data_IF_995638709695
#
_entry.id   IF_995638709695
#
_cell.length_a   1.000
_cell.length_b   1.000
_cell.length_c   1.000
_cell.angle_alpha   90.00
_cell.angle_beta   90.00
_cell.angle_gamma   90.00
#
_symmetry.space_group_name_H-M   'P 1'
#
loop_
_entity.id
_entity.type
_entity.pdbx_description
1 polymer ?
#
# COMPACT_ATOMS: atom_id res chain seq x y z
N UNK A 1 -40.82 -14.26 -40.73
CA UNK A 1 -40.39 -15.78 -40.52
C UNK A 1 -38.76 -16.10 -40.62
N UNK A 2 -37.77 -15.73 -39.96
CA UNK A 2 -36.91 -16.20 -40.67
C UNK A 2 -36.21 -16.60 -39.25
N UNK A 3 -35.47 -17.95 -39.75
CA UNK A 3 -34.53 -18.42 -38.69
C UNK A 3 -33.27 -18.00 -38.90
N UNK A 4 -32.77 -17.36 -37.80
CA UNK A 4 -31.16 -17.28 -37.58
C UNK A 4 -30.71 -19.03 -36.89
N UNK A 5 -30.14 -19.55 -38.19
CA UNK A 5 -29.09 -20.53 -37.51
C UNK A 5 -27.55 -20.08 -36.33
N UNK A 6 -27.98 -20.43 -35.05
CA UNK A 6 -26.36 -19.81 -35.13
C UNK A 6 -25.78 -21.47 -34.87
N UNK A 7 -24.39 -20.81 -35.93
CA UNK A 7 -23.11 -21.78 -35.89
C UNK A 7 -22.29 -21.95 -34.70
N UNK A 8 -22.64 -22.98 -33.91
CA UNK A 8 -21.60 -23.48 -32.91
C UNK A 8 -19.90 -23.76 -33.71
N UNK A 9 -19.13 -23.35 -33.82
CA UNK A 9 -17.82 -23.48 -33.87
C UNK A 9 -17.64 -24.32 -32.75
N UNK A 10 -17.39 -25.52 -33.01
CA UNK A 10 -17.01 -26.56 -32.17
C UNK A 10 -15.44 -26.70 -32.17
N UNK A 11 -14.69 -26.46 -31.30
CA UNK A 11 -12.96 -26.33 -31.42
C UNK A 11 -12.16 -27.46 -31.62
N UNK A 12 -11.02 -27.08 -31.81
CA UNK A 12 -10.41 -28.01 -32.80
C UNK A 12 -9.40 -27.55 -31.04
N UNK A 13 -9.12 -28.09 -30.18
CA UNK A 13 -8.16 -28.38 -29.41
C UNK A 13 -7.56 -29.37 -29.52
N UNK A 14 -6.35 -28.52 -30.01
CA UNK A 14 -5.24 -29.52 -31.03
C UNK A 14 -4.11 -29.30 -30.48
N UNK A 15 -3.28 -29.93 -29.43
CA UNK A 15 -1.81 -30.32 -29.59
C UNK A 15 -1.34 -29.33 -28.96
N UNK A 16 -1.23 -28.74 -27.61
CA UNK A 16 -0.20 -28.27 -26.44
C UNK A 16 1.06 -28.74 -26.08
N UNK A 17 1.19 -29.22 -27.75
CA UNK A 17 3.52 -29.52 -27.02
C UNK A 17 3.59 -28.43 -26.43
N UNK A 18 3.75 -29.13 -25.16
CA UNK A 18 4.64 -28.84 -23.70
C UNK A 18 6.31 -28.18 -23.87
N UNK A 19 6.26 -27.52 -24.72
CA UNK A 19 8.09 -27.13 -24.56
C UNK A 19 8.19 -26.29 -23.34
N UNK A 20 8.28 -26.66 -22.47
CA UNK A 20 8.95 -26.57 -20.95
C UNK A 20 10.05 -25.63 -21.35
N UNK A 21 10.31 -24.73 -20.55
CA UNK A 21 11.27 -23.40 -20.75
C UNK A 21 12.70 -24.26 -20.83
N UNK A 22 13.39 -23.97 -21.73
CA UNK A 22 14.40 -24.49 -21.24
C UNK A 22 15.98 -23.61 -21.98
N UNK A 23 16.27 -23.10 -20.93
CA UNK A 23 17.65 -23.04 -20.71
C UNK A 23 18.23 -22.07 -21.60
N UNK A 24 18.85 -21.03 -21.41
CA UNK A 24 19.83 -20.12 -21.65
C UNK A 24 21.16 -20.86 -22.20
N UNK A 25 21.37 -21.39 -23.29
CA UNK A 25 22.75 -21.03 -23.83
C UNK A 25 22.90 -22.72 -24.56
N UNK A 26 22.37 -23.30 -25.66
CA UNK A 26 22.71 -24.30 -26.56
C UNK A 26 22.62 -23.71 -28.26
N UNK A 27 23.91 -23.44 -28.80
CA UNK A 27 24.28 -23.48 -30.13
C UNK A 27 22.92 -24.32 -30.69
N UNK A 28 21.86 -23.01 -31.23
CA UNK A 28 21.19 -23.49 -32.68
C UNK A 28 19.74 -23.57 -31.65
N UNK A 29 19.06 -23.18 -30.93
CA UNK A 29 18.00 -22.90 -30.32
C UNK A 29 17.13 -21.72 -30.75
N UNK A 30 16.19 -21.84 -31.23
CA UNK A 30 14.97 -20.32 -31.40
C UNK A 30 15.18 -19.88 -30.28
N UNK A 31 15.46 -18.30 -30.59
CA UNK A 31 15.54 -17.26 -29.15
C UNK A 31 15.18 -15.96 -30.15
N UNK A 32 14.18 -15.15 -29.38
CA UNK A 32 13.92 -14.03 -29.30
C UNK A 32 13.98 -13.09 -28.04
N UNK A 33 14.77 -12.56 -28.12
CA UNK A 33 15.08 -11.96 -26.50
C UNK A 33 15.09 -9.99 -26.59
N UNK A 34 14.55 -9.15 -25.66
CA UNK A 34 14.83 -7.51 -25.42
C UNK A 34 16.28 -7.63 -25.04
N UNK A 35 17.20 -7.09 -25.54
CA UNK A 35 18.38 -6.64 -25.21
C UNK A 35 18.73 -5.08 -24.96
N UNK A 36 18.96 -4.26 -24.14
CA UNK A 36 18.03 -2.75 -23.85
C UNK A 36 17.05 -2.20 -24.79
N UNK A 37 17.49 -1.70 -26.03
CA UNK A 37 16.49 -0.77 -26.42
C UNK A 37 16.24 -1.73 -28.03
N UNK A 38 16.90 -2.84 -28.40
CA UNK A 38 16.57 -3.88 -29.19
C UNK A 38 15.56 -4.69 -29.22
N UNK A 39 15.61 -5.88 -29.81
CA UNK A 39 15.19 -7.46 -30.10
C UNK A 39 15.83 -7.98 -31.07
N UNK A 40 16.36 -8.60 -30.29
CA UNK A 40 17.21 -9.83 -30.74
C UNK A 40 17.34 -10.81 -31.12
N UNK A 41 16.96 -11.24 -32.65
CA UNK A 41 15.92 -12.29 -33.28
C UNK A 41 17.27 -13.44 -33.73
N UNK A 42 17.47 -14.89 -32.96
CA UNK A 42 18.18 -15.95 -33.39
C UNK A 42 17.13 -16.91 -33.80
N UNK A 43 17.36 -17.56 -34.85
CA UNK A 43 16.62 -17.98 -35.88
C UNK A 43 17.20 -19.32 -36.08
N UNK A 44 17.24 -21.01 -36.20
CA UNK A 44 17.70 -21.65 -37.28
C UNK A 44 16.20 -22.20 -38.22
N UNK A 45 16.36 -21.24 -39.31
CA UNK A 45 15.24 -21.09 -40.37
C UNK A 45 15.81 -22.42 -41.14
N UNK A 46 14.66 -23.63 -41.50
CA UNK A 46 14.92 -24.25 -42.86
C UNK A 46 13.99 -24.56 -43.14
N UNK A 47 14.55 -25.11 -44.69
CA UNK A 47 13.37 -25.39 -45.77
C UNK A 47 11.75 -25.98 -45.65
N UNK A 48 11.79 -26.34 -44.48
CA UNK A 48 10.83 -27.44 -43.94
C UNK A 48 10.18 -28.39 -45.09
N UNK A 49 10.49 -28.65 -46.06
CA UNK A 49 9.51 -28.97 -47.49
C UNK A 49 10.62 -29.93 -48.43
N UNK A 50 10.16 -30.45 -48.99
CA UNK A 50 11.13 -30.82 -50.25
C UNK A 50 10.65 -30.26 -51.33
N UNK A 51 11.81 -29.19 -51.54
CA UNK A 51 11.76 -28.05 -52.53
C UNK A 51 12.15 -28.60 -53.90
N UNK A 52 10.88 -28.40 -54.83
CA UNK A 52 11.14 -28.92 -56.43
C UNK A 52 12.97 -28.05 -56.54
N UNK A 53 13.11 -28.72 -57.75
CA UNK A 53 14.79 -28.50 -58.57
C UNK A 53 15.13 -26.97 -58.54
N UNK A 54 13.72 -26.66 -59.23
CA UNK A 54 13.22 -25.43 -60.26
C UNK A 54 12.62 -24.34 -59.57
N UNK A 55 12.03 -24.92 -58.25
CA UNK A 55 11.04 -23.65 -57.61
C UNK A 55 12.27 -22.82 -56.65
N UNK A 56 11.62 -22.25 -55.28
CA UNK A 56 12.25 -21.08 -54.84
C UNK A 56 11.61 -20.88 -53.56
N UNK A 57 12.07 -21.14 -52.80
CA UNK A 57 10.95 -20.66 -51.31
C UNK A 57 11.67 -19.63 -50.59
N UNK A 58 11.09 -18.68 -50.10
CA UNK A 58 11.12 -17.31 -49.32
C UNK A 58 10.58 -17.49 -48.25
N UNK A 59 11.39 -17.11 -47.02
CA UNK A 59 11.15 -17.65 -45.55
C UNK A 59 11.27 -16.02 -45.16
N UNK A 60 9.92 -15.67 -44.69
CA UNK A 60 10.47 -13.69 -44.19
C UNK A 60 9.55 -14.10 -42.70
N UNK A 61 10.69 -13.99 -41.65
CA UNK A 61 10.44 -14.06 -40.35
C UNK A 61 9.49 -12.57 -39.88
N UNK A 62 8.62 -12.41 -39.63
CA UNK A 62 8.01 -11.14 -38.83
C UNK A 62 7.50 -11.61 -37.45
N UNK A 63 8.00 -10.46 -36.81
CA UNK A 63 7.69 -10.01 -35.29
C UNK A 63 6.40 -9.38 -35.57
N UNK A 64 5.51 -9.98 -34.66
CA UNK A 64 4.24 -9.85 -34.68
C UNK A 64 2.94 -9.91 -33.08
N UNK A 65 2.31 -9.03 -33.16
CA UNK A 65 1.41 -9.48 -31.21
C UNK A 65 -0.05 -9.56 -32.38
N UNK A 66 -0.51 -10.37 -33.23
CA UNK A 66 -1.82 -9.79 -34.14
C UNK A 66 -2.12 -8.49 -34.51
N UNK A 67 -2.09 -7.53 -33.73
CA UNK A 67 -2.32 -6.07 -34.38
C UNK A 67 -1.33 -5.46 -35.21
N UNK A 68 -0.15 -5.25 -34.71
CA UNK A 68 1.22 -4.89 -35.30
C UNK A 68 2.10 -5.94 -35.78
N UNK A 69 2.76 -5.77 -36.50
CA UNK A 69 3.86 -6.18 -37.18
C UNK A 69 5.14 -5.70 -37.85
N UNK A 70 5.84 -6.13 -37.62
CA UNK A 70 7.51 -5.76 -38.42
C UNK A 70 8.25 -6.91 -39.45
N UNK A 71 8.24 -7.24 -40.77
CA UNK A 71 8.77 -7.66 -41.58
C UNK A 71 10.89 -8.05 -41.24
N UNK A 72 10.88 -8.70 -41.05
CA UNK A 72 12.52 -9.04 -40.91
C UNK A 72 12.97 -9.41 -42.05
N UNK A 73 14.77 -9.28 -42.48
CA UNK A 73 15.06 -9.75 -43.74
C UNK A 73 14.79 -11.34 -44.52
N UNK A 74 14.09 -11.11 -45.65
CA UNK A 74 13.77 -12.68 -46.01
C UNK A 74 15.56 -13.66 -45.77
N UNK A 75 14.75 -14.62 -45.67
CA UNK A 75 15.89 -16.24 -45.99
C UNK A 75 15.30 -17.07 -47.04
N UNK A 76 16.07 -16.62 -48.55
CA UNK A 76 15.89 -17.64 -49.40
C UNK A 76 16.66 -18.95 -49.68
N UNK A 77 15.75 -20.09 -50.00
CA UNK A 77 16.32 -21.41 -50.30
C UNK A 77 15.96 -21.52 -52.00
N UNK A 78 16.82 -22.25 -52.37
CA UNK A 78 16.55 -22.00 -53.75
C UNK A 78 17.02 -23.53 -54.75
N UNK A 79 15.71 -24.26 -55.25
CA UNK A 79 16.74 -25.46 -55.77
C UNK A 79 17.51 -25.64 -56.81
N UNK A 80 18.31 -26.78 -57.21
CA UNK A 80 19.34 -27.15 -57.49
C UNK A 80 19.06 -26.02 -58.80
N UNK A 81 18.35 -26.70 -59.67
CA UNK A 81 17.95 -25.98 -61.13
C UNK A 81 17.85 -24.48 -61.16
N UNK A 82 17.13 -24.33 -60.61
CA UNK A 82 17.31 -22.51 -60.10
C UNK A 82 18.62 -22.29 -59.84
N UNK A 83 18.74 -22.27 -59.62
CA UNK A 83 20.32 -21.44 -58.83
C UNK A 83 21.58 -21.53 -59.81
N UNK A 84 21.40 -22.49 -60.76
CA UNK A 84 22.33 -22.42 -61.85
C UNK A 84 21.54 -21.38 -63.10
N UNK A 85 20.55 -21.53 -63.61
CA UNK A 85 19.92 -20.35 -64.32
C UNK A 85 19.56 -19.23 -63.57
N UNK A 86 19.87 -18.21 -62.22
CA UNK A 86 19.99 -17.56 -61.60
C UNK A 86 22.06 -17.11 -61.94
N UNK A 87 22.54 -18.26 -61.23
CA UNK A 87 23.80 -17.47 -61.70
C UNK A 87 24.13 -17.40 -62.93
N UNK A 88 23.81 -18.04 -64.21
CA UNK A 88 23.93 -17.73 -65.70
C UNK A 88 22.83 -16.26 -65.55
N UNK A 89 21.80 -16.38 -65.47
CA UNK A 89 21.17 -14.74 -65.68
C UNK A 89 22.24 -13.72 -64.78
N UNK A 90 22.77 -13.78 -63.46
CA UNK A 90 23.49 -12.65 -63.06
C UNK A 90 24.83 -12.32 -63.93
N UNK A 91 25.48 -13.53 -64.57
CA UNK A 91 26.43 -13.27 -64.89
C UNK A 91 26.32 -12.94 -67.01
N UNK A 92 25.33 -13.41 -67.50
CA UNK A 92 25.18 -12.53 -68.60
C UNK A 92 23.93 -11.24 -68.80
N UNK A 93 23.67 -11.09 -67.85
CA UNK A 93 22.94 -9.33 -67.77
C UNK A 93 23.07 -8.93 -66.16
N UNK A 94 24.37 -9.12 -65.59
CA UNK A 94 24.64 -8.61 -64.52
C UNK A 94 23.05 -8.51 -62.95
N UNK A 95 21.63 -9.43 -63.37
CA UNK A 95 21.18 -9.29 -62.32
C UNK A 95 21.22 -10.23 -60.97
N UNK A 96 21.31 -9.54 -60.47
CA UNK A 96 22.13 -10.96 -58.85
C UNK A 96 20.72 -11.22 -58.77
N UNK A 97 21.03 -12.61 -58.13
CA UNK A 97 20.42 -13.88 -58.65
C UNK A 97 19.71 -13.61 -56.95
N UNK A 98 19.53 -12.68 -55.92
CA UNK A 98 18.98 -12.19 -54.86
C UNK A 98 18.56 -10.55 -54.67
N UNK A 99 17.31 -10.01 -54.51
CA UNK A 99 17.48 -8.69 -54.96
C UNK A 99 18.31 -8.09 -53.09
N UNK A 100 18.50 -6.94 -53.86
CA UNK A 100 19.72 -6.27 -52.37
C UNK A 100 18.48 -5.86 -51.21
N UNK A 101 19.08 -5.87 -50.18
CA UNK A 101 18.31 -5.95 -48.98
C UNK A 101 17.58 -7.20 -48.60
N UNK A 102 17.94 -8.23 -49.37
CA UNK A 102 17.94 -10.01 -48.84
C UNK A 102 18.86 -10.56 -48.22
N UNK A 103 19.04 -11.02 -47.04
CA UNK A 103 20.41 -11.79 -46.54
C UNK A 103 20.76 -12.79 -47.87
N UNK A 104 22.20 -12.67 -48.33
CA UNK A 104 22.78 -13.04 -49.29
C UNK A 104 23.43 -14.54 -48.88
N UNK A 105 23.35 -15.47 -47.91
CA UNK A 105 23.93 -16.27 -47.96
C UNK A 105 23.38 -17.50 -48.03
N UNK A 106 22.10 -17.73 -48.95
CA UNK A 106 21.12 -18.74 -48.46
C UNK A 106 20.74 -19.43 -49.78
N UNK A 107 21.99 -19.71 -50.46
CA UNK A 107 21.53 -21.06 -51.09
C UNK A 107 22.25 -22.77 -50.68
N UNK A 108 20.97 -23.11 -50.73
CA UNK A 108 20.86 -24.34 -49.98
C UNK A 108 21.16 -25.09 -50.87
N UNK A 109 22.55 -26.21 -51.54
CA UNK A 109 22.81 -27.39 -51.87
C UNK A 109 22.26 -29.08 -51.21
N UNK A 110 20.92 -29.14 -51.83
CA UNK A 110 20.28 -30.40 -51.44
C UNK A 110 21.42 -31.52 -50.85
N UNK A 111 21.51 -31.76 -49.34
CA UNK A 111 22.15 -32.77 -49.10
C UNK A 111 21.52 -34.05 -48.77
N UNK A 112 21.10 -35.09 -49.77
CA UNK A 112 20.17 -36.44 -49.19
C UNK A 112 20.33 -36.77 -47.62
N UNK A 113 21.58 -36.85 -47.54
CA UNK A 113 22.51 -37.22 -45.87
C UNK A 113 22.20 -37.08 -44.57
N UNK A 114 21.74 -35.71 -45.30
CA UNK A 114 21.65 -34.39 -43.83
C UNK A 114 20.80 -33.46 -43.96
N UNK A 115 19.91 -33.60 -43.64
CA UNK A 115 18.46 -32.58 -43.66
C UNK A 115 18.51 -31.33 -42.96
N UNK A 116 19.33 -31.67 -42.18
CA UNK A 116 19.71 -30.20 -40.52
C UNK A 116 21.03 -29.62 -41.27
N UNK A 117 22.07 -30.63 -42.28
CA UNK A 117 22.74 -29.51 -42.97
C UNK A 117 21.79 -28.19 -43.68
N UNK A 118 20.90 -28.03 -44.02
CA UNK A 118 20.62 -26.86 -44.40
C UNK A 118 19.39 -25.72 -43.84
N UNK A 119 19.87 -26.05 -42.25
CA UNK A 119 19.40 -24.69 -41.62
C UNK A 119 20.65 -23.54 -42.05
N UNK A 120 19.84 -22.52 -42.12
CA UNK A 120 20.15 -21.08 -41.97
C UNK A 120 19.30 -20.37 -40.87
N UNK A 121 21.44 -20.45 -40.53
CA UNK A 121 20.77 -18.95 -39.00
C UNK A 121 20.72 -17.44 -39.21
N UNK A 122 19.40 -17.41 -39.29
CA UNK A 122 18.70 -15.82 -39.11
C UNK A 122 19.33 -15.45 -37.74
N UNK A 123 20.30 -14.22 -38.16
CA UNK A 123 20.44 -13.44 -37.14
C UNK A 123 20.02 -11.84 -37.37
N UNK A 124 19.04 -11.47 -36.57
CA UNK A 124 18.21 -10.22 -37.13
C UNK A 124 18.83 -8.94 -35.40
N UNK A 125 18.41 -7.86 -35.26
CA UNK A 125 18.96 -7.30 -34.33
C UNK A 125 17.97 -5.49 -34.76
N UNK A 126 17.02 -5.87 -34.08
CA UNK A 126 15.62 -4.14 -34.59
C UNK A 126 15.40 -3.59 -33.27
N UNK A 127 15.07 -1.82 -33.39
CA UNK A 127 14.76 -1.14 -32.47
C UNK A 127 13.61 -1.93 -31.79
N UNK A 128 13.71 -2.40 -30.54
CA UNK A 128 12.23 -3.12 -29.88
C UNK A 128 11.54 -1.87 -29.26
N UNK A 129 10.03 -1.99 -29.73
CA UNK A 129 8.69 -1.33 -29.27
C UNK A 129 7.99 -2.09 -28.41
N UNK A 130 7.14 -1.28 -27.41
CA UNK A 130 6.35 -2.19 -26.27
C UNK A 130 5.64 -2.57 -26.52
N UNK A 131 5.14 -3.02 -27.47
CA UNK A 131 4.13 -3.85 -28.72
C UNK A 131 4.12 -5.23 -29.18
N UNK A 132 5.35 -4.96 -28.65
CA UNK A 132 6.52 -6.45 -29.42
C UNK A 132 6.43 -7.53 -28.15
N UNK A 133 6.12 -7.03 -26.72
CA UNK A 133 6.42 -7.66 -25.89
C UNK A 133 5.20 -8.64 -25.71
N UNK A 134 5.54 -9.81 -25.88
CA UNK A 134 4.29 -11.11 -25.41
C UNK A 134 4.02 -11.33 -27.01
N UNK A 135 4.81 -10.84 -28.13
CA UNK A 135 4.80 -11.02 -29.16
C UNK A 135 5.19 -12.63 -29.81
N UNK A 136 5.32 -12.65 -30.91
CA UNK A 136 5.57 -13.96 -31.63
C UNK A 136 6.65 -13.48 -33.18
N UNK A 137 7.62 -14.30 -33.57
CA UNK A 137 8.21 -14.25 -33.99
C UNK A 137 7.59 -15.74 -35.45
N UNK A 138 6.59 -15.19 -36.47
CA UNK A 138 5.92 -16.03 -37.77
C UNK A 138 6.65 -16.08 -38.86
N UNK A 139 6.80 -17.47 -38.83
CA UNK A 139 7.51 -17.62 -40.67
C UNK A 139 6.41 -17.37 -41.22
N UNK A 140 6.26 -16.78 -42.26
CA UNK A 140 5.93 -16.39 -43.56
C UNK A 140 6.46 -16.98 -44.97
N UNK A 141 6.03 -17.94 -45.55
CA UNK A 141 6.61 -18.53 -46.70
C UNK A 141 6.35 -18.87 -47.63
N UNK A 142 6.64 -18.61 -49.02
CA UNK A 142 6.06 -18.40 -50.57
C UNK A 142 7.00 -19.11 -51.08
N UNK A 143 6.63 -20.06 -51.64
CA UNK A 143 7.26 -21.10 -52.72
C UNK A 143 6.49 -20.20 -54.39
N UNK A 144 7.53 -20.61 -55.04
CA UNK A 144 7.70 -19.79 -55.97
C UNK A 144 7.75 -21.25 -56.89
N UNK A 145 7.38 -21.83 -57.54
CA UNK A 145 7.42 -23.00 -58.77
C UNK A 145 8.20 -22.28 -60.29
N UNK A 146 7.70 -23.58 -61.26
CA UNK A 146 8.15 -23.00 -62.47
C UNK A 146 7.08 -21.81 -62.94
N UNK A 147 6.91 -21.27 -63.89
CA UNK A 147 6.57 -20.13 -64.51
C UNK A 147 6.26 -19.06 -63.57
N UNK A 148 6.80 -18.45 -63.05
CA UNK A 148 6.29 -17.81 -61.44
C UNK A 148 4.94 -18.10 -61.00
N UNK A 149 4.60 -19.31 -60.96
CA UNK A 149 3.47 -19.75 -59.67
C UNK A 149 4.13 -19.29 -58.71
N UNK A 150 3.44 -18.40 -57.38
CA UNK A 150 3.67 -18.41 -56.20
C UNK A 150 2.57 -19.17 -55.46
N UNK A 151 3.49 -19.96 -54.35
CA UNK A 151 2.04 -20.64 -53.16
C UNK A 151 2.30 -20.07 -52.18
N UNK A 152 1.72 -19.57 -51.34
CA UNK A 152 1.90 -19.03 -49.96
C UNK A 152 1.80 -20.83 -49.02
N UNK A 153 2.42 -21.26 -48.13
CA UNK A 153 2.64 -22.09 -47.30
C UNK A 153 2.39 -21.70 -45.91
N UNK A 154 1.53 -22.40 -45.05
CA UNK A 154 1.04 -22.01 -44.17
C UNK A 154 2.31 -21.26 -42.71
N UNK A 155 1.79 -20.41 -42.38
CA UNK A 155 3.12 -19.47 -41.48
C UNK A 155 3.27 -20.86 -40.27
N UNK A 156 4.96 -20.60 -39.44
CA UNK A 156 5.06 -21.51 -38.61
C UNK A 156 5.38 -20.19 -37.63
N UNK A 157 5.19 -20.60 -36.47
CA UNK A 157 5.68 -19.81 -34.88
C UNK A 157 7.53 -20.23 -34.70
N UNK A 158 8.27 -19.38 -34.88
CA UNK A 158 9.46 -19.70 -34.51
C UNK A 158 9.75 -20.03 -33.52
N UNK A 159 9.55 -18.13 -32.77
CA UNK A 159 10.06 -18.24 -31.28
C UNK A 159 8.53 -17.34 -30.55
N UNK A 160 8.57 -17.08 -29.54
CA UNK A 160 8.00 -16.06 -28.29
C UNK A 160 8.99 -15.24 -27.71
N UNK A 161 8.10 -14.10 -27.84
CA UNK A 161 8.80 -12.94 -27.48
C UNK A 161 8.32 -13.07 -25.83
N UNK A 162 9.50 -13.24 -24.89
CA UNK A 162 9.16 -12.58 -23.41
C UNK A 162 8.27 -11.16 -23.04
N UNK A 163 6.72 -11.82 -22.66
CA UNK A 163 6.12 -10.47 -21.97
C UNK A 163 7.27 -9.38 -21.33
N UNK A 164 6.25 -8.16 -20.97
CA UNK A 164 7.30 -7.21 -20.67
C UNK A 164 7.26 -7.08 -18.64
N UNK A 165 8.49 -6.82 -18.84
CA UNK A 165 8.51 -7.14 -16.77
C UNK A 165 7.97 -6.14 -16.39
N UNK A 166 6.81 -5.93 -15.43
CA UNK A 166 6.08 -5.20 -14.50
C UNK A 166 7.33 -5.09 -13.60
N UNK A 167 7.03 -4.03 -12.70
CA UNK A 167 7.66 -3.73 -11.39
C UNK A 167 6.88 -4.74 -10.27
N UNK A 168 6.56 -5.09 -9.18
CA UNK A 168 6.31 -5.77 -8.39
C UNK A 168 5.52 -4.60 -7.39
N UNK A 169 4.57 -4.47 -6.69
CA UNK A 169 4.35 -3.47 -5.55
C UNK A 169 4.44 -4.39 -4.65
N UNK A 170 4.35 -3.73 -2.95
CA UNK A 170 4.20 -4.32 -1.38
C UNK A 170 3.15 -3.96 -0.72
N UNK A 171 2.32 -4.96 -1.26
CA UNK A 171 1.01 -4.66 -0.06
C UNK A 171 1.34 -5.58 1.11
N UNK A 172 0.94 -4.51 2.70
CA UNK A 172 1.77 -5.17 3.64
C UNK A 172 0.67 -5.25 4.48
N UNK A 173 0.70 -6.26 5.82
CA UNK A 173 0.49 -6.50 6.84
C UNK A 173 1.17 -6.57 8.18
N UNK A 174 0.83 -5.50 9.22
CA UNK A 174 1.78 -5.38 10.17
C UNK A 174 1.56 -6.37 11.29
N UNK A 175 2.16 -6.63 11.88
CA UNK A 175 1.91 -7.64 13.42
C UNK A 175 0.81 -6.98 13.83
N UNK A 176 0.33 -7.86 14.51
CA UNK A 176 -0.89 -7.18 15.73
C UNK A 176 -0.48 -6.97 16.64
N UNK A 177 -1.08 -5.89 17.00
CA UNK A 177 -0.33 -4.89 18.40
C UNK A 177 -1.78 -5.09 19.39
N UNK A 178 -1.81 -4.75 20.69
CA UNK A 178 -2.99 -5.16 21.59
C UNK A 178 -4.17 -3.60 21.11
N UNK A 179 -4.62 -3.83 21.41
CA UNK A 179 -5.90 -2.56 21.36
C UNK A 179 -6.14 -1.98 21.96
N UNK A 180 -5.84 -0.87 22.75
CA UNK A 180 -5.80 -0.23 23.98
C UNK A 180 -6.28 1.36 23.39
N UNK A 181 -7.82 1.27 24.34
CA UNK A 181 -8.22 2.21 24.28
C UNK A 181 -8.13 3.31 25.50
N UNK A 182 -8.80 4.52 25.49
CA UNK A 182 -9.01 4.91 26.27
C UNK A 182 -10.40 6.15 26.46
N UNK A 183 -11.51 5.71 26.94
CA UNK A 183 -12.23 7.33 27.06
C UNK A 183 -12.04 8.12 28.52
N UNK A 184 -12.08 9.63 28.40
CA UNK A 184 -12.34 10.33 29.18
C UNK A 184 -13.29 10.87 29.10
N UNK A 185 -13.99 11.76 30.66
CA UNK A 185 -14.71 12.37 31.34
C UNK A 185 -14.46 13.40 32.24
N UNK A 186 -14.57 14.85 31.88
CA UNK A 186 -14.94 15.13 33.52
C UNK A 186 -16.12 15.54 33.81
N UNK A 187 -15.72 15.34 35.07
CA UNK A 187 -17.40 15.74 35.42
C UNK A 187 -17.25 16.49 36.81
N UNK A 188 -18.19 17.29 37.44
CA UNK A 188 -18.23 18.53 38.75
C UNK A 188 -18.36 17.51 39.53
N UNK A 189 -18.22 17.11 40.54
CA UNK A 189 -18.96 16.51 41.23
C UNK A 189 -18.75 17.35 43.03
N UNK A 190 -20.12 17.53 43.29
CA UNK A 190 -19.92 18.75 44.73
C UNK A 190 -19.98 17.37 45.72
N UNK A 191 -20.08 18.12 46.64
CA UNK A 191 -19.83 17.28 48.09
C UNK A 191 -19.94 18.79 49.02
N UNK A 192 -20.72 18.40 50.52
CA UNK A 192 -21.33 19.47 51.06
C UNK A 192 -19.66 19.61 51.51
N UNK A 193 -20.13 21.28 52.39
CA UNK A 193 -18.44 21.93 52.99
C UNK A 193 -18.22 21.00 54.17
N UNK A 194 -16.72 20.85 53.70
CA UNK A 194 -15.71 20.17 54.79
C UNK A 194 -15.91 18.78 54.74
N UNK A 195 -16.97 18.11 53.64
CA UNK A 195 -17.03 16.83 54.02
C UNK A 195 -16.89 16.35 51.98
N UNK A 196 -16.38 14.51 52.63
CA UNK A 196 -16.27 13.89 51.50
C UNK A 196 -17.22 12.91 50.98
N UNK A 197 -18.39 12.59 51.94
CA UNK A 197 -19.58 11.94 51.46
C UNK A 197 -20.27 12.22 49.82
N UNK A 198 -20.31 11.16 48.75
CA UNK A 198 -20.97 11.55 47.27
C UNK A 198 -22.26 11.32 47.90
N UNK A 199 -23.33 12.32 47.74
CA UNK A 199 -24.84 12.74 47.55
C UNK A 199 -25.64 12.77 46.41
N UNK A 200 -25.82 11.80 45.84
CA UNK A 200 -26.37 11.41 44.31
C UNK A 200 -27.67 12.98 44.14
N UNK A 201 -28.20 13.27 45.67
CA UNK A 201 -29.36 14.39 45.32
C UNK A 201 -28.67 15.62 45.80
N UNK A 202 -27.22 15.86 45.71
CA UNK A 202 -26.81 17.08 46.19
C UNK A 202 -26.22 17.87 44.87
N UNK A 203 -27.22 19.10 44.50
CA UNK A 203 -26.72 20.22 43.75
C UNK A 203 -26.81 19.09 42.36
N UNK A 204 -26.24 19.76 41.44
CA UNK A 204 -26.18 18.75 40.16
C UNK A 204 -25.65 17.54 40.26
N UNK A 205 -25.40 16.70 41.06
CA UNK A 205 -24.38 15.73 41.20
C UNK A 205 -25.11 14.00 40.21
N UNK A 206 -26.60 14.54 40.32
CA UNK A 206 -27.39 13.46 39.69
C UNK A 206 -27.23 12.94 38.08
N UNK A 207 -27.05 14.33 37.87
CA UNK A 207 -26.58 14.70 35.96
C UNK A 207 -25.09 13.98 35.83
N UNK A 208 -23.77 14.62 36.43
CA UNK A 208 -22.82 14.32 36.60
C UNK A 208 -22.65 12.85 36.91
N UNK A 209 -23.25 12.37 37.79
CA UNK A 209 -23.06 10.92 38.17
C UNK A 209 -23.61 9.87 36.62
N UNK A 210 -24.84 10.23 36.11
CA UNK A 210 -25.37 10.03 35.20
C UNK A 210 -24.88 9.84 34.11
N UNK A 211 -23.48 10.69 33.77
CA UNK A 211 -22.65 10.86 32.75
C UNK A 211 -21.96 9.88 32.74
N UNK A 212 -20.83 9.66 34.10
CA UNK A 212 -19.99 8.59 34.75
C UNK A 212 -20.97 6.98 34.48
N UNK A 213 -22.01 7.12 34.59
CA UNK A 213 -23.07 5.83 34.91
C UNK A 213 -23.04 5.14 33.32
N UNK A 214 -22.95 6.03 32.32
CA UNK A 214 -23.66 5.99 31.64
C UNK A 214 -22.59 5.59 30.39
N UNK A 215 -21.29 5.79 30.89
CA UNK A 215 -20.03 5.74 30.30
C UNK A 215 -19.41 4.42 30.41
N UNK A 216 -19.66 4.35 32.24
CA UNK A 216 -19.25 3.23 32.56
C UNK A 216 -20.25 1.35 32.25
N UNK A 217 -21.52 1.95 32.29
CA UNK A 217 -22.39 0.73 31.74
C UNK A 217 -22.28 0.33 30.32
N UNK A 218 -22.06 1.41 29.31
CA UNK A 218 -21.67 1.42 28.19
C UNK A 218 -20.84 0.55 27.90
N UNK A 219 -19.64 0.43 28.60
CA UNK A 219 -18.34 0.05 28.30
C UNK A 219 -18.40 -1.64 29.22
N UNK A 220 -18.95 -1.51 30.59
CA UNK A 220 -19.24 -2.81 31.16
C UNK A 220 -20.07 -4.10 30.19
N UNK A 221 -21.20 -3.50 29.46
CA UNK A 221 -22.29 -3.87 28.62
C UNK A 221 -21.22 -4.93 27.84
N UNK A 222 -20.61 -4.33 27.02
CA UNK A 222 -20.05 -4.82 25.97
C UNK A 222 -18.91 -6.01 26.45
N UNK A 223 -19.28 -7.73 26.91
CA UNK A 223 -18.95 -8.61 26.74
C UNK A 223 -17.12 -8.72 26.04
N UNK A 224 -17.62 -8.36 25.03
CA UNK A 224 -15.95 -8.57 24.31
C UNK A 224 -14.87 -7.22 24.60
N UNK A 225 -15.10 -6.08 25.96
CA UNK A 225 -14.17 -5.08 26.00
C UNK A 225 -13.53 -5.52 27.71
N UNK A 226 -12.59 -5.71 27.60
CA UNK A 226 -11.59 -5.82 28.99
C UNK A 226 -10.72 -4.49 29.58
N UNK A 227 -11.71 -4.08 30.72
CA UNK A 227 -11.48 -2.77 30.89
C UNK A 227 -10.20 -3.36 31.97
N UNK A 228 -9.17 -2.45 31.97
CA UNK A 228 -7.37 -2.34 32.15
C UNK A 228 -7.54 -1.57 33.32
N UNK A 229 -7.97 -0.22 33.11
CA UNK A 229 -7.17 0.80 34.35
C UNK A 229 -8.85 1.30 34.20
N UNK A 230 -9.31 2.04 35.62
CA UNK A 230 -10.03 3.00 35.85
C UNK A 230 -8.66 4.55 36.47
N UNK A 231 -8.50 5.36 36.21
CA UNK A 231 -8.35 6.43 36.23
C UNK A 231 -9.22 7.34 37.19
N UNK A 232 -8.75 7.66 38.36
CA UNK A 232 -9.37 8.82 38.94
C UNK A 232 -8.52 9.94 39.76
N UNK A 233 -8.97 11.16 39.28
CA UNK A 233 -8.13 12.44 39.86
C UNK A 233 -9.21 13.11 40.30
N UNK A 234 -8.89 13.58 41.82
CA UNK A 234 -9.74 14.46 42.76
C UNK A 234 -9.03 15.88 42.86
N UNK A 235 -9.76 16.82 42.16
CA UNK A 235 -9.69 18.26 42.64
C UNK A 235 -10.29 19.01 43.98
N UNK A 236 -9.28 19.86 44.79
CA UNK A 236 -9.95 20.82 45.52
C UNK A 236 -10.04 22.60 45.39
N UNK A 237 -10.81 23.06 45.42
CA UNK A 237 -10.27 24.65 45.80
C UNK A 237 -9.33 24.85 46.29
N UNK A 238 -8.78 26.09 46.24
CA UNK A 238 -7.60 26.53 47.30
C UNK A 238 -8.07 27.63 48.14
N UNK A 239 -9.33 27.29 48.95
CA UNK A 239 -10.64 27.40 50.31
C UNK A 239 -9.45 27.35 51.40
N UNK A 240 -8.78 26.17 51.92
CA UNK A 240 -8.84 25.76 53.06
C UNK A 240 -6.83 25.51 52.98
N UNK A 241 -6.07 24.69 54.15
CA UNK A 241 -4.65 24.81 54.11
C UNK A 241 -4.75 23.96 53.15
N UNK A 242 -3.31 23.76 51.64
CA UNK A 242 -2.84 23.04 51.76
C UNK A 242 -2.74 21.39 51.65
N UNK A 243 -2.53 20.80 52.95
CA UNK A 243 -2.40 19.69 53.60
C UNK A 243 -3.81 19.00 53.98
N UNK A 244 -4.38 20.38 54.02
CA UNK A 244 -6.41 19.77 54.41
C UNK A 244 -7.01 19.37 53.12
N UNK A 245 -6.35 20.23 52.15
CA UNK A 245 -7.37 19.96 51.18
C UNK A 245 -6.40 18.87 50.21
N UNK A 246 -5.33 18.68 50.65
CA UNK A 246 -4.97 16.94 50.41
C UNK A 246 -5.73 15.72 50.56
N UNK A 247 -6.22 15.68 51.98
CA UNK A 247 -6.39 14.58 52.66
C UNK A 247 -8.68 14.85 52.14
N UNK A 248 -8.99 15.90 51.61
CA UNK A 248 -10.39 16.28 51.17
C UNK A 248 -10.24 15.88 50.42
N UNK A 249 -9.28 15.99 48.74
CA UNK A 249 -9.66 15.47 47.30
C UNK A 249 -9.47 13.93 47.32
N UNK A 250 -8.12 13.38 48.23
CA UNK A 250 -8.09 11.89 48.54
C UNK A 250 -9.43 11.28 48.92
N UNK A 251 -10.36 11.70 49.88
CA UNK A 251 -11.55 10.97 50.29
C UNK A 251 -12.47 11.44 49.45
N UNK A 252 -12.41 12.33 48.98
CA UNK A 252 -13.58 12.49 47.52
C UNK A 252 -13.24 11.59 46.73
N UNK A 253 -11.85 11.45 46.07
CA UNK A 253 -11.94 10.62 45.22
C UNK A 253 -12.30 8.98 45.66
N UNK A 254 -11.91 8.30 47.08
CA UNK A 254 -12.13 7.53 47.76
C UNK A 254 -13.96 7.58 47.82
N UNK A 255 -14.67 8.58 47.60
CA UNK A 255 -16.14 7.97 47.41
C UNK A 255 -16.28 8.10 46.39
N UNK A 256 -15.87 8.18 45.35
CA UNK A 256 -15.88 8.27 43.69
C UNK A 256 -15.82 6.68 43.16
N UNK A 257 -14.25 6.41 43.47
CA UNK A 257 -14.12 5.01 43.36
C UNK A 257 -15.05 4.03 44.65
N UNK A 258 -15.50 4.11 45.60
CA UNK A 258 -16.40 3.10 45.81
C UNK A 258 -17.61 3.52 45.32
N UNK A 259 -18.46 4.20 45.14
CA UNK A 259 -19.81 4.03 44.22
C UNK A 259 -19.34 3.42 43.05
N UNK A 260 -18.43 3.52 42.46
CA UNK A 260 -18.41 2.66 41.12
C UNK A 260 -17.73 1.09 41.38
N UNK A 261 -17.35 1.05 42.28
CA UNK A 261 -17.45 -0.72 43.01
C UNK A 261 -18.73 -1.03 43.34
N UNK A 262 -19.28 -0.33 44.13
CA UNK A 262 -20.66 -0.61 44.79
C UNK A 262 -21.73 -0.81 43.54
N UNK A 263 -21.60 -0.35 42.25
CA UNK A 263 -22.98 -0.05 41.53
C UNK A 263 -22.47 -0.80 40.07
N UNK A 264 -21.09 -0.90 39.70
CA UNK A 264 -20.23 -1.49 38.68
C UNK A 264 -19.88 -3.17 38.79
N UNK A 265 -19.42 -3.26 40.26
CA UNK A 265 -18.61 -4.76 40.80
C UNK A 265 -17.12 -4.52 40.66
N UNK A 266 -16.84 -3.41 39.94
CA UNK A 266 -15.81 -3.05 39.14
C UNK A 266 -14.38 -3.83 40.78
N UNK A 267 -13.15 -4.07 39.90
CA UNK A 267 -12.26 -4.90 40.78
C UNK A 267 -11.66 -3.73 41.34
N UNK A 268 -11.17 -3.63 42.82
CA UNK A 268 -10.50 -2.63 43.39
C UNK A 268 -9.20 -2.83 42.51
N UNK A 269 -8.08 -3.55 42.16
CA UNK A 269 -6.90 -3.55 41.06
C UNK A 269 -6.90 -2.50 40.24
N UNK A 270 -8.19 -2.60 39.69
CA UNK A 270 -8.30 -1.63 38.46
C UNK A 270 -8.15 -0.61 38.80
N UNK A 271 -8.14 0.30 39.72
CA UNK A 271 -8.46 1.60 40.02
C UNK A 271 -7.15 2.25 39.98
N UNK A 272 -6.60 3.39 39.34
CA UNK A 272 -5.20 4.23 39.94
C UNK A 272 -6.03 5.08 40.25
N UNK A 273 -5.61 5.72 41.29
CA UNK A 273 -5.98 7.38 41.93
C UNK A 273 -5.65 8.12 41.94
N UNK A 274 -5.19 9.68 41.47
CA UNK A 274 -4.47 10.50 41.93
C UNK A 274 -5.26 11.78 42.63
N UNK A 275 -4.86 12.43 43.56
CA UNK A 275 -5.12 14.12 43.85
C UNK A 275 -4.90 14.97 43.17
N UNK A 276 -5.26 16.39 42.79
CA UNK A 276 -4.57 17.70 43.19
C UNK A 276 -5.20 18.76 43.89
N UNK A 277 -4.59 18.84 45.00
CA UNK A 277 -5.60 19.34 46.04
C UNK A 277 -5.65 20.75 45.66
N UNK A 278 -4.66 21.65 44.93
CA UNK A 278 -5.60 22.74 44.67
C UNK A 278 -5.31 23.21 43.21
N UNK A 279 -6.03 23.07 42.15
CA UNK A 279 -5.94 23.20 40.84
C UNK A 279 -5.71 24.52 40.51
N UNK A 280 -4.08 25.31 40.85
CA UNK A 280 -4.36 26.81 40.54
C UNK A 280 -3.70 26.97 38.98
N UNK A 281 -3.65 25.69 38.18
CA UNK A 281 -3.50 25.79 36.79
C UNK A 281 -4.77 26.08 36.17
N UNK A 282 -5.79 25.30 36.45
CA UNK A 282 -7.34 25.97 35.91
C UNK A 282 -7.46 27.52 36.52
N UNK A 283 -7.38 27.51 37.74
CA UNK A 283 -7.62 29.23 38.32
C UNK A 283 -6.56 29.96 37.31
N UNK A 284 -5.53 29.63 36.85
CA UNK A 284 -4.94 30.51 35.92
C UNK A 284 -5.07 30.92 34.94
N UNK A 285 -6.04 29.65 34.23
CA UNK A 285 -6.25 29.97 32.89
C UNK A 285 -7.52 30.46 32.76
N UNK A 286 -8.33 30.26 33.44
CA UNK A 286 -9.81 30.86 33.94
C UNK A 286 -9.29 32.48 34.02
N UNK A 287 -8.69 33.22 35.05
CA UNK A 287 -8.01 34.67 35.37
C UNK A 287 -7.58 35.29 33.94
N UNK A 288 -6.76 34.22 33.29
CA UNK A 288 -6.44 35.38 32.03
C UNK A 288 -7.18 35.42 31.50
N UNK A 289 -8.41 34.53 31.12
CA UNK A 289 -9.75 35.12 30.13
C UNK A 289 -10.83 35.48 30.74
N UNK A 290 -10.97 35.56 32.15
CA UNK A 290 -11.89 36.76 32.78
C UNK A 290 -11.40 38.36 32.37
N UNK A 291 -12.73 38.95 32.84
CA UNK A 291 -12.97 40.50 33.25
C UNK A 291 -11.99 40.81 34.72
N UNK A 292 -11.59 40.27 35.42
CA UNK A 292 -11.40 40.05 36.41
C UNK A 292 -10.61 41.97 36.46
N UNK A 293 -11.03 42.68 37.47
CA UNK A 293 -10.48 44.20 37.53
C UNK A 293 -8.99 43.76 38.12
N UNK A 294 -8.88 43.05 39.04
CA UNK A 294 -7.63 42.40 39.51
C UNK A 294 -6.62 41.64 38.98
N UNK A 295 -6.96 41.26 37.66
CA UNK A 295 -6.42 39.87 36.86
C UNK A 295 -4.82 40.20 37.10
N UNK A 296 -4.47 40.88 36.81
CA UNK A 296 -2.66 41.33 36.70
C UNK A 296 -2.50 40.99 37.91
N UNK A 297 -2.88 41.50 39.02
CA UNK A 297 -2.38 41.29 40.70
C UNK A 297 -2.51 39.81 40.87
N UNK A 298 -3.78 38.66 40.59
CA UNK A 298 -3.77 37.68 40.88
C UNK A 298 -3.20 36.74 40.19
N UNK A 299 -2.52 37.05 38.55
CA UNK A 299 -1.82 36.05 37.99
C UNK A 299 -0.26 36.50 39.02
N UNK A 300 0.45 37.70 38.80
CA UNK A 300 1.33 37.72 39.58
C UNK A 300 1.77 36.81 41.07
N UNK A 301 0.34 36.87 42.04
CA UNK A 301 0.52 35.85 43.15
C UNK A 301 0.89 34.70 42.68
N UNK A 302 0.04 34.10 41.26
CA UNK A 302 -0.37 32.79 41.34
C UNK A 302 1.45 32.19 40.55
N UNK A 303 2.05 33.36 40.08
CA UNK A 303 3.12 33.06 38.78
C UNK A 303 4.43 33.25 40.08
N UNK A 304 4.50 34.20 40.85
CA UNK A 304 5.26 34.53 41.86
C UNK A 304 5.66 34.07 43.11
N UNK A 305 4.72 33.30 43.89
CA UNK A 305 4.74 32.91 45.39
C UNK A 305 4.50 31.03 44.54
N UNK A 306 5.21 30.39 45.56
CA UNK A 306 5.25 28.87 44.90
C UNK A 306 4.57 28.53 46.56
N UNK A 307 4.58 29.03 47.65
CA UNK A 307 3.89 28.20 48.84
C UNK A 307 2.48 28.00 48.21
N UNK A 308 1.95 27.43 48.30
CA UNK A 308 0.01 27.17 48.11
C UNK A 308 -0.43 28.48 48.73
N UNK A 309 -0.24 27.83 50.45
CA UNK A 309 -1.24 28.69 51.32
C UNK A 309 -1.15 30.05 51.60
N UNK A 310 0.11 30.46 51.01
CA UNK A 310 0.60 31.92 50.70
C UNK A 310 0.24 32.46 49.62
N UNK A 311 0.67 32.09 48.42
CA UNK A 311 -1.17 32.31 47.42
C UNK A 311 -2.25 32.54 47.54
N UNK A 312 -2.93 31.76 48.59
CA UNK A 312 -4.35 31.63 48.96
C UNK A 312 -4.58 33.22 50.00
N UNK A 313 -3.65 33.33 50.58
CA UNK A 313 -3.51 34.54 51.73
C UNK A 313 -2.84 35.48 50.56
N UNK A 314 -2.30 35.48 49.82
CA UNK A 314 -2.01 36.62 49.02
C UNK A 314 -3.01 37.45 48.73
N UNK A 315 -3.84 36.24 47.47
CA UNK A 315 -5.16 36.56 46.39
C UNK A 315 -6.04 37.03 47.69
N UNK A 316 -6.19 36.79 48.77
CA UNK A 316 -7.18 37.03 50.41
C UNK A 316 -6.78 38.50 50.28
N UNK A 317 -5.30 39.37 50.07
CA UNK A 317 -5.47 41.00 50.63
C UNK A 317 -5.61 41.92 49.53
N UNK A 318 -5.85 41.29 47.95
CA UNK A 318 -6.15 42.22 46.45
C UNK A 318 -7.75 42.65 46.78
N UNK A 319 -7.77 43.50 46.76
CA UNK A 319 -8.84 44.80 46.87
C UNK A 319 -9.59 44.40 47.88
N UNK A 320 -9.14 44.21 48.92
CA UNK A 320 -9.61 44.24 50.37
C UNK A 320 -10.60 42.75 50.97
N UNK A 321 -10.71 41.68 50.03
CA UNK A 321 -10.95 40.55 49.28
C UNK A 321 -12.21 40.54 48.52
N UNK A 322 -12.23 41.48 47.75
CA UNK A 322 -13.50 41.69 46.96
C UNK A 322 -13.44 40.48 45.91
N UNK A 323 -11.71 40.92 45.41
CA UNK A 323 -11.57 39.48 44.44
C UNK A 323 -11.75 38.30 45.13
N UNK A 324 -11.37 37.83 46.26
CA UNK A 324 -11.26 36.83 46.60
C UNK A 324 -12.50 36.11 46.79
N UNK A 325 -13.85 37.25 47.16
CA UNK A 325 -15.01 36.98 47.47
C UNK A 325 -15.78 36.77 45.99
N UNK A 326 -15.14 36.92 44.58
CA UNK A 326 -15.72 36.93 43.38
C UNK A 326 -15.67 35.65 42.79
N UNK A 327 -13.32 35.33 43.34
CA UNK A 327 -13.52 33.73 43.11
C UNK A 327 -14.22 32.59 43.59
N UNK A 328 -14.58 32.98 45.28
CA UNK A 328 -15.17 31.93 45.71
C UNK A 328 -16.20 31.13 45.36
N UNK A 329 -17.17 32.91 44.62
CA UNK A 329 -18.50 32.42 43.88
C UNK A 329 -18.75 31.94 42.83
N UNK A 330 -18.00 32.39 41.55
CA UNK A 330 -17.77 32.41 40.40
C UNK A 330 -16.45 30.95 39.80
N UNK A 331 -15.81 30.57 40.17
CA UNK A 331 -14.74 29.81 40.12
C UNK A 331 -14.45 28.62 40.83
N UNK A 332 -14.15 29.02 42.28
CA UNK A 332 -13.68 27.98 42.89
C UNK A 332 -14.81 26.70 42.74
N UNK A 333 -16.01 26.60 43.01
CA UNK A 333 -16.68 25.67 42.69
C UNK A 333 -16.71 24.98 41.43
N UNK A 334 -16.35 25.12 40.58
CA UNK A 334 -15.76 25.41 39.38
C UNK A 334 -14.26 24.28 38.86
N UNK A 335 -13.51 24.49 40.66
CA UNK A 335 -12.04 23.47 40.58
C UNK A 335 -12.68 22.22 41.37
N UNK A 336 -13.40 22.02 42.36
CA UNK A 336 -13.84 20.95 42.53
C UNK A 336 -14.63 20.07 41.66
N UNK A 337 -13.50 19.30 41.04
CA UNK A 337 -13.95 18.24 39.74
C UNK A 337 -13.27 17.24 40.06
N UNK A 338 -13.58 16.45 39.55
CA UNK A 338 -13.48 14.41 38.92
C UNK A 338 -12.90 14.38 37.88
N UNK A 339 -11.54 14.22 37.64
CA UNK A 339 -11.83 13.40 36.24
C UNK A 339 -11.79 11.81 36.41
N UNK A 340 -12.05 11.53 35.40
CA UNK A 340 -12.93 9.87 35.19
C UNK A 340 -11.99 9.43 33.69
N UNK A 341 -11.13 8.33 33.77
CA UNK A 341 -10.84 8.10 32.33
C UNK A 341 -10.66 6.21 32.64
N UNK A 342 -11.17 6.30 31.71
CA UNK A 342 -11.46 4.25 31.63
C UNK A 342 -10.78 4.00 30.05
N UNK A 343 -9.83 2.80 30.87
CA UNK A 343 -9.31 2.34 29.81
C UNK A 343 -9.37 0.73 29.51
N UNK A 344 -9.31 0.39 28.17
CA UNK A 344 -9.70 -1.29 27.58
C UNK A 344 -8.92 -1.25 26.72
N UNK A 345 -9.20 -2.74 26.75
CA UNK A 345 -8.41 -3.40 25.25
C UNK A 345 -9.97 -4.33 24.99
N UNK A 346 -9.88 -3.83 23.60
CA UNK A 346 -10.37 -4.90 22.37
C UNK A 346 -9.95 -6.15 21.86
N UNK A 347 -10.85 -7.36 21.69
CA UNK A 347 -10.00 -8.51 21.49
C UNK A 347 -9.96 -8.57 19.58
N UNK A 348 -9.04 -9.15 19.26
CA UNK A 348 -8.45 -8.79 17.89
C UNK A 348 -10.02 -9.85 17.52
N UNK A 349 -9.94 -9.10 16.20
CA UNK A 349 -11.64 -9.09 15.51
C UNK A 349 -11.01 -9.77 14.06
N UNK A 350 -11.80 -10.98 13.99
CA UNK A 350 -12.01 -11.37 12.23
C UNK A 350 -12.50 -11.09 11.18
N UNK A 351 -12.07 -11.23 10.40
CA UNK A 351 -12.21 -10.69 9.05
C UNK A 351 -13.47 -10.30 8.57
N UNK A 352 -15.13 -11.54 9.09
CA UNK A 352 -16.20 -10.89 8.86
C UNK A 352 -16.36 -9.81 9.92
N UNK A 353 -15.96 -9.80 11.23
CA UNK A 353 -16.19 -8.53 12.51
C UNK A 353 -15.40 -7.52 11.45
N UNK A 354 -14.27 -7.39 11.15
CA UNK A 354 -13.44 -6.13 10.65
C UNK A 354 -14.44 -5.43 9.52
N UNK A 355 -15.17 -6.44 8.94
CA UNK A 355 -16.09 -6.15 7.31
C UNK A 355 -17.36 -5.46 8.24
N UNK A 356 -17.58 -5.92 9.06
CA UNK A 356 -19.27 -4.87 9.49
C UNK A 356 -18.69 -3.54 9.82
N UNK A 357 -17.80 -3.88 11.15
CA UNK A 357 -16.85 -2.29 11.83
C UNK A 357 -16.19 -1.16 11.22
N UNK A 358 -15.85 -1.42 9.84
CA UNK A 358 -15.04 -0.36 9.12
C UNK A 358 -15.85 0.85 8.40
N UNK A 359 -17.14 0.26 8.41
CA UNK A 359 -18.11 1.21 7.91
C UNK A 359 -18.72 1.79 9.24
N UNK A 360 -18.80 1.55 10.39
CA UNK A 360 -19.42 1.72 11.43
C UNK A 360 -18.62 2.23 13.08
N UNK A 361 -17.66 1.55 13.39
CA UNK A 361 -16.70 1.81 14.01
C UNK A 361 -15.25 1.33 14.21
N UNK A 362 -14.72 2.24 12.91
CA UNK A 362 -13.12 1.75 12.20
C UNK A 362 -12.27 2.05 13.27
N UNK A 363 -12.04 3.25 14.18
CA UNK A 363 -11.26 3.33 15.36
C UNK A 363 -11.58 2.14 16.14
N UNK A 364 -12.29 0.72 16.15
CA UNK A 364 -11.69 -0.40 16.92
C UNK A 364 -11.02 -0.72 16.11
N UNK A 365 -11.02 -0.84 14.90
CA UNK A 365 -9.89 -1.79 13.96
C UNK A 365 -8.21 -1.35 14.36
N UNK A 366 -7.59 -2.72 13.88
CA UNK A 366 -6.45 -2.09 14.31
C UNK A 366 -6.09 -2.31 13.08
N UNK A 367 -4.61 -1.46 12.73
CA UNK A 367 -4.31 -1.54 10.99
C UNK A 367 -4.05 -3.20 10.57
N UNK A 368 -3.58 -3.83 11.72
CA UNK A 368 -3.60 -4.96 11.02
C UNK A 368 -4.68 -5.73 10.63
N UNK A 369 -6.00 -5.52 11.26
CA UNK A 369 -6.94 -5.78 11.02
C UNK A 369 -7.57 -5.34 9.57
N UNK A 370 -7.93 -4.06 9.54
CA UNK A 370 -7.71 -3.45 8.16
C UNK A 370 -7.19 -3.60 7.14
N UNK A 371 -5.55 -3.82 7.27
CA UNK A 371 -4.91 -4.48 6.45
C UNK A 371 -5.46 -5.93 5.53
N UNK A 372 -5.11 -7.02 6.43
CA UNK A 372 -5.94 -8.19 6.54
C UNK A 372 -7.81 -7.99 5.68
N UNK A 373 -8.37 -7.43 6.23
CA UNK A 373 -9.35 -7.12 5.47
C UNK A 373 -9.34 -6.94 3.92
N UNK A 374 -8.47 -5.82 3.84
CA UNK A 374 -8.03 -5.53 2.44
C UNK A 374 -7.26 -6.41 1.71
N UNK A 375 -6.69 -7.31 2.15
CA UNK A 375 -6.17 -8.28 1.36
C UNK A 375 -7.14 -9.89 0.56
N UNK A 376 -8.54 -9.22 1.98
CA UNK A 376 -9.63 -10.37 1.01
C UNK A 376 -10.33 -9.25 0.15
N UNK A 377 -10.41 -8.86 -0.86
CA UNK A 377 -10.69 -8.01 -1.83
C UNK A 377 -9.51 -7.86 -3.16
N UNK A 378 -10.12 -8.09 -4.28
CA UNK A 378 -9.53 -8.06 -5.39
C UNK A 378 -8.27 -6.27 -5.69
N UNK A 379 -6.79 -6.41 -5.74
CA UNK A 379 -6.76 -5.30 -5.46
C UNK A 379 -7.40 -3.89 -6.28
N UNK A 380 -8.06 -4.02 -7.35
CA UNK A 380 -8.22 -3.20 -8.63
C UNK A 380 -9.41 -2.73 -7.90
N UNK A 381 -10.33 -3.12 -6.41
CA UNK A 381 -11.56 -3.17 -6.59
C UNK A 381 -12.12 -1.93 -5.89
N UNK A 382 -13.14 -1.44 -5.30
CA UNK A 382 -13.25 0.16 -4.52
C UNK A 382 -13.40 -0.01 -3.30
N UNK A 383 -13.96 -1.52 -3.11
CA UNK A 383 -13.73 -2.10 -1.37
C UNK A 383 -12.24 -1.92 -1.28
N UNK A 384 -11.14 -2.61 -1.39
CA UNK A 384 -9.77 -2.65 -1.17
C UNK A 384 -9.57 -1.06 -1.28
N UNK A 385 -9.73 0.10 -2.07
CA UNK A 385 -9.43 0.87 -2.02
C UNK A 385 -10.17 2.17 -0.58
N UNK A 386 -11.42 1.58 -0.77
CA UNK A 386 -11.91 2.52 0.84
C UNK A 386 -11.27 1.61 2.19
N UNK A 387 -10.81 0.50 2.17
CA UNK A 387 -10.12 -0.12 3.45
C UNK A 387 -8.90 0.52 3.78
N UNK A 388 -8.25 0.67 2.49
CA UNK A 388 -6.73 1.46 2.54
C UNK A 388 -7.06 2.80 2.84
N UNK A 389 -8.01 3.50 2.55
CA UNK A 389 -8.36 5.12 2.80
C UNK A 389 -8.38 5.19 3.81
N UNK A 390 -9.72 4.61 4.56
CA UNK A 390 -9.93 4.70 6.09
C UNK A 390 -8.70 4.11 6.81
N UNK A 391 -7.69 3.25 6.40
CA UNK A 391 -6.67 2.75 7.26
C UNK A 391 -5.72 3.70 7.21
N UNK A 392 -5.42 4.68 6.08
CA UNK A 392 -4.65 6.08 6.26
C UNK A 392 -5.21 6.93 6.78
N UNK A 393 -6.33 7.50 6.85
CA UNK A 393 -7.19 8.39 7.63
C UNK A 393 -7.13 8.29 9.28
N UNK A 394 -7.39 6.50 9.93
CA UNK A 394 -6.66 6.72 11.56
C UNK A 394 -5.35 6.22 11.67
N UNK A 395 -4.95 5.43 10.56
CA UNK A 395 -3.14 5.46 11.01
C UNK A 395 -1.92 6.44 10.17
N UNK A 396 -2.51 7.79 9.65
CA UNK A 396 -1.85 9.06 8.99
C UNK A 396 -0.65 8.59 8.60
N UNK A 397 0.45 8.23 9.92
CA UNK A 397 1.63 8.32 10.32
C UNK A 397 2.14 7.00 10.08
N UNK A 398 1.53 6.35 10.12
CA UNK A 398 1.83 4.76 10.31
C UNK A 398 2.50 4.39 8.45
N UNK A 399 3.47 3.57 8.85
CA UNK A 399 4.55 3.15 7.68
C UNK A 399 3.78 2.38 7.07
N UNK A 400 2.94 1.56 7.32
CA UNK A 400 1.95 0.31 6.40
C UNK A 400 1.09 0.75 5.97
N UNK A 401 0.17 1.49 6.80
CA UNK A 401 -1.27 2.51 5.79
C UNK A 401 -0.64 3.21 4.64
N UNK A 402 0.67 3.93 5.30
CA UNK A 402 1.43 4.96 4.12
C UNK A 402 1.49 3.88 2.75
N UNK A 403 2.32 2.93 2.97
CA UNK A 403 2.78 2.24 1.69
C UNK A 403 1.55 1.29 1.11
N UNK A 404 0.85 0.99 1.91
CA UNK A 404 -0.70 0.21 1.11
C UNK A 404 -1.54 0.93 0.49
N UNK A 405 -1.41 2.31 0.87
CA UNK A 405 -2.25 3.55 -0.12
C UNK A 405 -1.32 4.39 -1.23
N UNK A 406 0.12 4.01 -1.31
CA UNK A 406 1.01 4.37 -2.15
C UNK A 406 0.99 3.25 -3.26
N UNK A 407 1.00 1.91 -2.57
CA UNK A 407 1.24 0.93 -3.73
C UNK A 407 -0.50 0.91 -4.32
N UNK A 408 -1.41 1.39 -3.79
CA UNK A 408 -2.25 1.48 -5.06
C UNK A 408 -3.11 2.57 -6.07
N UNK A 409 -2.24 3.62 -5.12
CA UNK A 409 -1.97 4.97 -5.63
C UNK A 409 -1.17 4.94 -6.99
N UNK A 410 0.21 4.13 -6.96
CA UNK A 410 1.06 3.63 -8.12
C UNK A 410 0.17 2.68 -9.31
N UNK A 411 -0.37 2.04 -8.70
CA UNK A 411 -1.26 0.93 -9.46
C UNK A 411 -2.28 1.70 -10.43
N UNK A 412 -2.64 2.61 -9.80
CA UNK A 412 -3.78 3.80 -10.68
C UNK A 412 -2.69 4.42 -11.07
N UNK A 413 -1.85 4.76 -11.29
CA UNK A 413 -0.92 6.26 -11.83
C UNK A 413 -1.02 7.06 -11.19
N UNK A 414 -1.86 6.93 -10.01
CA UNK A 414 -2.09 8.46 -9.19
C UNK A 414 -0.25 8.62 -8.50
N UNK A 415 0.85 9.20 -9.27
CA UNK A 415 1.85 9.43 -8.50
C UNK A 415 1.69 10.25 -7.21
N UNK A 416 0.82 11.34 -7.65
CA UNK A 416 1.02 12.35 -6.77
C UNK A 416 0.32 12.49 -5.25
N UNK A 417 -0.29 11.55 -5.17
CA UNK A 417 -0.79 10.71 -3.88
C UNK A 417 0.15 9.71 -3.43
N UNK A 418 0.33 8.76 -4.50
CA UNK A 418 1.59 7.77 -3.54
C UNK A 418 3.00 8.66 -3.35
N UNK A 419 3.46 9.68 -3.77
CA UNK A 419 4.46 10.65 -3.37
C UNK A 419 4.82 10.88 -2.15
N UNK A 420 3.29 11.57 -1.98
CA UNK A 420 2.71 11.92 -0.51
C UNK A 420 2.64 11.48 0.73
N UNK A 421 2.21 10.38 0.23
CA UNK A 421 2.36 8.85 1.19
C UNK A 421 3.50 8.18 1.41
N UNK A 422 4.81 8.02 0.81
CA UNK A 422 6.03 7.42 0.90
C UNK A 422 6.90 8.87 1.44
N UNK A 423 6.31 9.63 1.16
CA UNK A 423 7.37 11.01 1.95
C UNK A 423 6.99 10.97 3.16
N UNK A 424 5.57 10.77 3.39
CA UNK A 424 5.06 10.58 4.74
C UNK A 424 5.75 10.00 5.94
N UNK A 425 6.29 8.97 5.44
CA UNK A 425 6.74 8.08 5.81
C UNK A 425 8.44 7.30 5.51
N UNK A 426 9.03 8.72 5.08
CA UNK A 426 10.09 8.41 4.23
C UNK A 426 11.44 7.69 5.11
N UNK A 427 12.45 7.03 4.78
CA UNK A 427 13.19 5.94 5.94
C UNK A 427 12.96 4.58 6.66
N UNK A 428 11.15 4.32 6.42
CA UNK A 428 10.90 2.93 7.21
C UNK A 428 11.21 1.76 5.58
N UNK A 429 11.72 0.61 6.63
CA UNK A 429 12.01 -0.27 5.63
C UNK A 429 10.98 -1.12 5.15
N UNK A 430 9.88 -0.94 5.29
CA UNK A 430 8.35 -1.45 4.78
C UNK A 430 8.06 -0.89 3.37
N UNK A 431 8.56 0.79 3.50
CA UNK A 431 8.02 1.59 2.43
C UNK A 431 9.25 1.27 1.04
N UNK A 432 10.23 0.68 1.08
CA UNK A 432 11.36 1.17 0.22
C UNK A 432 11.11 0.20 -1.33
N UNK A 433 10.69 -0.85 -1.18
CA UNK A 433 10.39 -1.30 -2.22
C UNK A 433 9.38 0.15 -3.35
N UNK A 434 7.93 0.05 -2.95
CA UNK A 434 7.73 0.99 -3.42
C UNK A 434 8.09 2.64 -3.77
N UNK A 435 8.79 3.01 -2.69
CA UNK A 435 9.68 4.20 -3.20
C UNK A 435 10.78 3.79 -4.80
N UNK A 436 11.16 2.28 -4.72
CA UNK A 436 12.11 2.64 -5.79
C UNK A 436 10.91 2.53 -6.74
N UNK A 437 10.24 2.06 -6.64
CA UNK A 437 8.86 2.38 -8.18
C UNK A 437 8.79 3.84 -8.37
N UNK A 438 8.57 4.40 -7.63
CA UNK A 438 8.18 5.71 -7.46
C UNK A 438 9.34 6.29 -8.38
N UNK A 439 11.05 6.07 -7.74
CA UNK A 439 12.01 6.34 -7.98
C UNK A 439 12.14 6.35 -9.80
N UNK A 440 11.47 5.30 -10.07
CA UNK A 440 12.00 4.81 -11.52
C UNK A 440 10.90 5.30 -12.40
N UNK A 441 9.65 5.67 -11.98
CA UNK A 441 8.64 6.67 -12.60
C UNK A 441 9.10 7.92 -12.65
N UNK A 442 9.71 8.52 -11.76
CA UNK A 442 10.84 9.76 -11.73
C UNK A 442 12.19 10.20 -12.68
N UNK A 443 12.18 8.23 -13.43
CA UNK A 443 13.83 8.47 -14.39
C UNK A 443 15.04 8.48 -13.13
N UNK A 444 14.75 8.12 -11.40
CA UNK A 444 15.92 8.14 -10.99
C UNK A 444 16.45 6.79 -10.56
N UNK A 445 17.00 6.21 -11.56
CA UNK A 445 17.35 4.71 -11.26
C UNK A 445 18.13 4.50 -10.44
N UNK A 446 19.02 5.49 -10.52
CA UNK A 446 20.13 4.93 -9.12
C UNK A 446 19.69 4.83 -7.79
N UNK A 447 19.04 5.84 -7.54
CA UNK A 447 18.19 6.06 -6.41
C UNK A 447 17.26 4.69 -5.90
N UNK A 448 16.24 4.26 -7.37
CA UNK A 448 15.15 3.02 -7.71
C UNK A 448 16.14 1.73 -7.31
N UNK A 449 17.37 1.72 -7.69
CA UNK A 449 18.61 0.23 -7.61
C UNK A 449 18.73 0.29 -6.02
N UNK A 450 19.24 1.33 -5.34
CA UNK A 450 19.31 1.99 -3.97
C UNK A 450 18.05 1.28 -2.95
N UNK A 451 17.31 1.80 -3.53
CA UNK A 451 15.38 1.40 -2.62
C UNK A 451 15.33 -0.09 -3.02
N UNK A 452 15.79 -0.98 -3.78
CA UNK A 452 15.48 -2.27 -3.92
C UNK A 452 16.50 -3.23 -3.79
N UNK A 453 17.84 -2.59 -3.41
CA UNK A 453 18.62 -3.07 -2.44
C UNK A 453 18.47 -3.29 -1.28
N UNK A 454 18.09 -1.99 -0.77
CA UNK A 454 17.88 -2.11 0.74
C UNK A 454 16.43 -3.07 1.37
N UNK A 455 15.27 -2.73 0.24
CA UNK A 455 13.95 -3.25 0.50
C UNK A 455 14.73 -5.35 0.02
N UNK A 456 15.39 -5.63 -0.34
CA UNK A 456 15.84 -6.66 -0.51
C UNK A 456 17.00 -7.38 0.33
N UNK A 457 17.44 -6.43 1.64
CA UNK A 457 18.32 -6.64 2.69
C UNK A 457 17.42 -6.93 3.40
N UNK A 458 16.32 -5.88 3.78
CA UNK A 458 14.85 -6.07 4.76
C UNK A 458 14.24 -7.30 4.64
N UNK A 459 14.52 -8.40 3.33
CA UNK A 459 13.67 -9.31 3.17
C UNK A 459 12.15 -8.60 2.48
N UNK A 460 11.85 -7.89 1.79
CA UNK A 460 11.73 -8.02 0.83
C UNK A 460 11.27 -8.51 -0.36
N UNK A 461 10.24 -9.58 -0.71
CA UNK A 461 10.50 -10.50 -2.02
C UNK A 461 9.94 -9.76 -3.14
N UNK A 462 9.29 -8.56 -2.92
CA UNK A 462 9.07 -7.55 -4.21
C UNK A 462 10.18 -7.20 -4.90
N UNK A 463 10.99 -6.46 -3.38
CA UNK A 463 12.02 -5.80 -3.39
C UNK A 463 13.36 -6.91 -4.21
N UNK A 464 13.68 -8.14 -3.77
CA UNK A 464 14.38 -9.04 -4.42
C UNK A 464 14.26 -9.14 -5.92
N UNK A 465 12.72 -9.00 -6.08
CA UNK A 465 12.35 -9.50 -7.49
C UNK A 465 12.28 -8.36 -8.79
N UNK A 466 12.61 -6.92 -8.14
CA UNK A 466 12.34 -5.55 -8.70
C UNK A 466 14.15 -5.51 -9.24
N UNK A 467 14.71 -5.72 -8.17
CA UNK A 467 15.95 -5.57 -7.76
C UNK A 467 16.76 -6.81 -9.17
N UNK A 468 16.33 -7.88 -9.52
CA UNK A 468 16.80 -8.97 -10.03
C UNK A 468 16.60 -8.47 -11.56
N UNK A 469 15.27 -7.69 -11.76
CA UNK A 469 14.76 -7.34 -13.20
C UNK A 469 15.10 -5.90 -13.43
N UNK A 470 15.79 -6.01 -12.96
CA UNK A 470 16.31 -3.72 -12.53
C UNK A 470 16.35 -2.84 -14.04
N UNK A 471 17.44 -4.12 -15.25
CA UNK A 471 17.60 -3.28 -16.03
C UNK A 471 16.64 -3.50 -17.36
N UNK A 472 15.63 -4.43 -17.04
CA UNK A 472 14.66 -4.48 -18.06
C UNK A 472 13.32 -3.03 -17.36
N UNK A 473 13.15 -2.90 -16.41
CA UNK A 473 12.39 -2.20 -15.75
C UNK A 473 13.13 -0.50 -15.68
N UNK A 474 13.93 -0.50 -15.66
CA UNK A 474 14.89 1.05 -15.89
C UNK A 474 14.70 1.18 -17.10
N UNK A 475 14.80 0.41 -18.31
CA UNK A 475 14.73 0.37 -20.03
C UNK A 475 12.90 0.95 -20.22
N UNK A 476 12.17 0.64 -19.09
CA UNK A 476 10.84 1.45 -19.94
C UNK A 476 10.69 2.60 -19.11
N UNK A 477 11.06 3.31 -18.19
CA UNK A 477 10.91 5.16 -17.96
C UNK A 477 12.04 5.46 -18.01
#
# INVERSE_FOLDING_TARGET
>A
MKRHTKQRITGLLAVCLTFTAAVYGREGNPAAYRNGDRLCVRLPITAGIDLPANGQLTVTPVVSNGENQILLAPVVFTGRIREKVDERRERLYGIPAVPEGVFSNTVIRRSRKNPSANAVLFEGDIPYEPWMAGGQIVLYRDLEGCAGHRTALPPLVAAEIAPAVQPRLSFLVPADEPKRHSEQLTAVIHFPQGRSVLLRGFADNSSQLARIDSLTARLLGNDSLSVETVYLKGYASPEDTYPYNTRLSANRVRSIRNYLQENFGLDSAVFITATEPEDWDSLRRWVVLSDLPARNEVLAVIDTVSDPDARDAGIRQIDNGATYLRLLREVYPQLRREDYRISYTLPPFTVGQSRELIASRPEWLSLGEMCRLAECYPVDSPERAYVCATALEFYPDDPYACNNMAALALRCGDIQTARQCLNRCAGAPCTLNNLGILCLIDGDSEKARYCFSLAAEYGSGEGTYNLAHFDELSCKW
#
